data_IF_658884134909
#
_entry.id   IF_658884134909
#
_cell.length_a   1.000
_cell.length_b   1.000
_cell.length_c   1.000
_cell.angle_alpha   90.00
_cell.angle_beta   90.00
_cell.angle_gamma   90.00
#
_symmetry.space_group_name_H-M   'P 1'
#
loop_
_entity.id
_entity.type
_entity.pdbx_description
1 polymer ?
#
# COMPACT_ATOMS: atom_id res chain seq x y z
N UNK A 1 -14.18 10.96 -9.07
CA UNK A 1 -13.56 11.56 -7.93
C UNK A 1 -15.19 11.16 -7.41
N UNK A 2 -15.56 10.37 -6.54
CA UNK A 2 -17.03 9.62 -6.29
C UNK A 2 -17.90 10.59 -5.36
N UNK A 3 -19.42 10.84 -5.09
CA UNK A 3 -20.01 11.44 -4.53
C UNK A 3 -19.83 11.03 -2.73
N UNK A 4 -19.33 10.07 -2.22
CA UNK A 4 -19.01 9.64 -1.01
C UNK A 4 -17.98 10.23 -0.50
N UNK A 5 -16.73 10.12 -1.50
CA UNK A 5 -15.32 10.61 -1.00
C UNK A 5 -15.69 12.55 -0.47
N UNK A 6 -16.53 12.69 -1.99
CA UNK A 6 -16.63 14.76 -1.72
C UNK A 6 -17.19 14.98 -0.13
N UNK A 7 -18.28 14.03 0.39
CA UNK A 7 -19.09 14.12 1.53
C UNK A 7 -18.27 13.96 2.43
N UNK A 8 -17.59 12.90 2.54
CA UNK A 8 -16.65 12.57 3.66
C UNK A 8 -15.40 13.50 3.79
N UNK A 9 -15.01 14.09 2.42
CA UNK A 9 -14.24 15.22 2.56
C UNK A 9 -14.50 15.93 3.35
N UNK A 10 -15.58 17.00 2.80
CA UNK A 10 -16.55 17.90 3.90
C UNK A 10 -16.74 18.09 5.11
N UNK A 11 -17.13 16.30 5.38
CA UNK A 11 -17.44 15.91 7.16
C UNK A 11 -16.14 16.39 7.80
N UNK A 12 -15.09 15.73 7.77
CA UNK A 12 -13.97 15.95 8.28
C UNK A 12 -12.98 17.08 7.92
N UNK A 13 -13.44 18.28 7.06
CA UNK A 13 -12.60 19.17 7.16
C UNK A 13 -11.58 18.98 5.67
N UNK A 14 -11.82 18.20 5.48
CA UNK A 14 -10.14 17.93 4.36
C UNK A 14 -10.50 18.12 2.83
N UNK A 15 -9.06 18.42 2.44
CA UNK A 15 -8.82 19.16 0.77
C UNK A 15 -9.70 18.12 0.36
N UNK A 16 -10.43 18.68 -0.71
CA UNK A 16 -10.39 17.82 -1.69
C UNK A 16 -10.16 17.78 -3.29
N UNK A 17 -8.90 18.53 -3.68
CA UNK A 17 -7.45 18.24 -4.29
C UNK A 17 -7.08 16.66 -4.04
N UNK A 18 -6.78 16.28 -4.74
CA UNK A 18 -6.44 14.87 -5.03
C UNK A 18 -5.31 15.07 -4.34
N UNK A 19 -4.69 13.86 -3.56
CA UNK A 19 -3.30 14.15 -2.78
C UNK A 19 -2.07 13.73 -3.90
N UNK A 20 -1.25 14.57 -4.02
CA UNK A 20 -0.21 14.30 -5.13
C UNK A 20 0.43 13.10 -4.34
N UNK A 21 0.32 12.28 -5.12
CA UNK A 21 1.46 10.82 -5.34
C UNK A 21 2.92 10.75 -5.37
N UNK A 22 3.68 11.37 -4.91
CA UNK A 22 4.87 11.25 -4.55
C UNK A 22 5.09 9.88 -5.28
N UNK A 23 6.30 9.32 -6.04
CA UNK A 23 7.05 8.40 -5.88
C UNK A 23 7.99 7.80 -4.57
N UNK A 24 7.74 6.89 -4.10
CA UNK A 24 8.21 6.29 -3.04
C UNK A 24 9.66 6.13 -2.94
N UNK A 25 10.14 6.66 -1.88
CA UNK A 25 11.71 6.62 -1.97
C UNK A 25 12.17 4.33 -2.01
N UNK A 26 13.37 4.82 -2.28
CA UNK A 26 13.32 3.27 -1.81
C UNK A 26 13.64 2.70 -0.21
N UNK A 27 14.54 4.14 0.73
CA UNK A 27 14.10 4.03 2.27
C UNK A 27 13.07 3.74 2.38
N UNK A 28 12.13 4.66 2.36
CA UNK A 28 10.50 4.30 2.73
C UNK A 28 9.69 2.79 2.52
N UNK A 29 10.33 2.89 1.09
CA UNK A 29 9.42 1.31 0.92
C UNK A 29 10.32 -0.13 1.41
N UNK A 30 11.72 0.14 1.84
CA UNK A 30 12.29 -0.66 3.31
C UNK A 30 11.51 -0.59 4.30
N UNK A 31 11.54 0.45 4.69
CA UNK A 31 10.37 0.88 6.48
C UNK A 31 9.33 0.57 5.61
N UNK A 32 8.70 0.53 5.51
CA UNK A 32 6.97 -0.26 5.04
C UNK A 32 7.61 -1.99 4.89
N UNK A 33 8.53 -1.98 4.23
CA UNK A 33 8.38 -3.77 4.28
C UNK A 33 8.77 -4.17 6.18
N UNK A 34 9.84 -3.54 6.27
CA UNK A 34 10.18 -3.91 7.74
C UNK A 34 9.43 -3.74 8.51
N UNK A 35 8.41 -3.04 8.90
CA UNK A 35 7.05 -2.48 9.52
C UNK A 35 6.15 -3.78 9.27
N UNK A 36 5.87 -4.13 8.09
CA UNK A 36 4.97 -5.04 7.53
C UNK A 36 5.18 -6.65 8.10
N UNK A 37 6.42 -6.76 8.00
CA UNK A 37 6.97 -7.92 8.93
C UNK A 37 7.68 -7.61 10.55
N UNK A 38 7.66 -6.64 10.93
CA UNK A 38 7.62 -6.47 12.37
C UNK A 38 6.92 -6.44 13.22
N UNK A 39 5.38 -5.77 12.54
CA UNK A 39 4.66 -5.74 13.60
C UNK A 39 3.54 -6.56 13.63
N UNK A 40 3.64 -7.41 15.07
CA UNK A 40 2.25 -8.47 15.07
C UNK A 40 1.10 -7.62 15.58
N UNK A 41 1.23 -6.28 15.78
CA UNK A 41 0.12 -5.12 16.16
C UNK A 41 -1.04 -5.65 15.04
N UNK A 42 -0.66 -5.21 13.97
CA UNK A 42 -1.95 -6.01 12.49
C UNK A 42 -1.94 -7.46 12.67
N UNK A 43 -2.64 -7.89 13.17
CA UNK A 43 -3.23 -9.21 13.36
C UNK A 43 -3.46 -9.84 11.57
N UNK A 44 -2.88 -9.88 10.96
CA UNK A 44 -2.96 -11.02 9.65
C UNK A 44 -2.93 -12.31 10.39
N UNK A 45 -4.53 -12.66 10.30
CA UNK A 45 -4.91 -14.47 10.67
C UNK A 45 -3.76 -15.27 10.49
N UNK A 46 -2.45 -15.19 9.75
CA UNK A 46 -1.94 -16.11 9.20
C UNK A 46 -0.19 -15.54 9.31
N UNK A 47 0.45 -15.98 9.47
CA UNK A 47 1.97 -15.38 9.54
C UNK A 47 2.65 -15.57 7.80
N UNK A 48 2.23 -16.66 6.75
CA UNK A 48 2.33 -16.20 5.32
C UNK A 48 1.72 -15.21 5.16
N UNK A 49 0.91 -14.49 5.41
CA UNK A 49 0.70 -12.73 4.68
C UNK A 49 0.78 -12.38 4.87
N UNK A 50 1.98 -12.29 6.08
CA UNK A 50 3.15 -11.22 6.07
C UNK A 50 4.65 -11.03 4.97
N UNK A 51 4.67 -12.73 4.91
CA UNK A 51 6.15 -13.09 3.95
C UNK A 51 4.82 -12.80 2.38
N UNK A 52 3.90 -12.93 2.34
CA UNK A 52 3.20 -12.63 0.87
C UNK A 52 2.92 -11.20 1.18
N UNK A 53 2.93 -10.04 1.35
CA UNK A 53 2.87 -9.23 1.48
C UNK A 53 4.00 -8.09 1.33
N UNK A 54 5.22 -8.81 1.93
CA UNK A 54 6.87 -8.36 1.84
C UNK A 54 7.04 -8.38 0.55
N UNK A 55 6.66 -9.61 -0.01
CA UNK A 55 7.19 -10.16 -1.69
C UNK A 55 6.23 -9.00 -2.41
N UNK A 56 5.07 -8.88 -2.41
CA UNK A 56 4.06 -7.90 -3.33
C UNK A 56 4.82 -6.64 -3.35
N UNK A 57 5.37 -6.07 -1.88
CA UNK A 57 5.33 -4.87 -2.30
C UNK A 57 6.65 -4.14 -2.61
N UNK A 58 8.02 -5.62 -2.64
CA UNK A 58 9.22 -5.24 -2.85
C UNK A 58 8.87 -5.49 -4.52
N UNK A 59 8.36 -6.55 -5.24
CA UNK A 59 7.74 -6.46 -6.28
C UNK A 59 7.37 -4.95 -7.38
N UNK A 60 6.51 -5.00 -6.29
CA UNK A 60 5.89 -3.64 -6.54
C UNK A 60 6.67 -2.13 -6.42
N UNK A 61 8.62 -1.94 -5.36
CA UNK A 61 8.66 -1.27 -5.49
C UNK A 61 10.27 -1.48 -6.65
N UNK A 62 10.33 -2.38 -7.09
CA UNK A 62 11.54 -2.91 -7.95
C UNK A 62 10.74 -2.77 -9.66
N UNK A 63 9.55 -3.04 -9.66
CA UNK A 63 9.04 -3.11 -11.20
C UNK A 63 8.53 -1.77 -11.45
N UNK A 64 8.00 -0.77 -10.35
CA UNK A 64 6.86 -0.15 -10.31
C UNK A 64 5.57 -0.02 -11.68
N UNK A 65 5.42 -1.48 -11.21
CA UNK A 65 4.08 -2.04 -11.97
C UNK A 65 2.96 -1.65 -11.24
N UNK A 66 1.16 -1.90 -12.23
CA UNK A 66 0.97 -2.05 -11.30
C UNK A 66 0.41 -2.82 -10.22
N UNK A 67 -0.40 -2.99 -9.19
CA UNK A 67 -0.74 -4.02 -8.12
C UNK A 67 -0.97 -5.14 -9.04
N UNK A 68 -2.30 -4.76 -9.79
CA UNK A 68 -2.74 -6.09 -10.63
C UNK A 68 -2.05 -6.87 -11.15
N UNK A 69 -1.35 -5.98 -12.32
CA UNK A 69 0.14 -6.75 -12.86
C UNK A 69 1.32 -7.56 -11.88
N UNK A 70 1.07 -7.54 -10.63
CA UNK A 70 1.67 -8.35 -9.74
C UNK A 70 0.90 -9.42 -9.04
N UNK A 71 -0.35 -9.27 -9.07
CA UNK A 71 -1.35 -10.11 -8.86
C UNK A 71 -1.58 -11.02 -9.57
N UNK A 72 -1.49 -10.72 -10.87
CA UNK A 72 -1.51 -11.46 -12.10
C UNK A 72 -0.34 -12.31 -12.64
N UNK A 73 0.14 -12.51 -11.66
CA UNK A 73 1.90 -13.06 -11.95
C UNK A 73 1.40 -14.44 -12.05
N UNK A 74 1.83 -15.32 -12.75
CA UNK A 74 1.87 -16.84 -12.72
C UNK A 74 3.62 -17.58 -12.68
N UNK A 75 3.27 -18.56 -12.10
CA UNK A 75 4.91 -19.79 -11.88
C UNK A 75 4.99 -20.25 -13.31
#
# INVERSE_FOLDING_TARGET
>A
MSPVIRQLAKKHKLSSKGRDKPPIDVKDLAKVVETTISTTEKKFGHGRHHIELALFLQLAGLTTNRPQAILDLRY
#
